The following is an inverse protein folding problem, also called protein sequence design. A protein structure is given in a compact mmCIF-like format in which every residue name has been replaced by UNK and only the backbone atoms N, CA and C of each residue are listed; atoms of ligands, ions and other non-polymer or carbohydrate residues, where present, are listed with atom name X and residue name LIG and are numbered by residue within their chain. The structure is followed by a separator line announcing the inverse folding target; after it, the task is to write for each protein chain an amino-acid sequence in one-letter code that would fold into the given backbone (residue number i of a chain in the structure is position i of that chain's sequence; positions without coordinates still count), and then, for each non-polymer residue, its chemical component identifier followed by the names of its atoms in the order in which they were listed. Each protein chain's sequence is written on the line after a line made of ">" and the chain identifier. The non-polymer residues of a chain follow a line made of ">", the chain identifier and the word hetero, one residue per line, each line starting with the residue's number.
data_IF_837665654908
#
_entry.id   IF_837665654908
#
_cell.length_a   1.000
_cell.length_b   1.000
_cell.length_c   1.000
_cell.angle_alpha   90.00
_cell.angle_beta   90.00
_cell.angle_gamma   90.00
#
_symmetry.space_group_name_H-M   'P 1'
#
loop_
_entity.id
_entity.type
_entity.pdbx_description
1 polymer ?
#
# COMPACT_ATOMS: atom_id res chain seq x y z
N UNK A 1 -1.58 17.37 0.66
CA UNK A 1 -2.54 16.70 1.15
C UNK A 1 -1.47 15.29 -0.05
N UNK A 2 -1.80 13.90 0.09
CA UNK A 2 -1.45 12.50 -0.56
C UNK A 2 -2.09 12.68 -1.76
N UNK A 3 -0.57 12.33 -2.83
CA UNK A 3 -0.72 12.32 -4.10
C UNK A 3 -0.96 11.19 -3.85
N UNK A 4 -2.27 10.51 -4.35
CA UNK A 4 -2.88 8.99 -4.47
C UNK A 4 -3.56 8.41 -5.54
N UNK A 5 -2.82 7.11 -5.77
CA UNK A 5 -2.53 6.52 -7.17
C UNK A 5 -3.43 4.92 -6.94
N UNK A 6 -5.12 4.91 -7.23
CA UNK A 6 -5.19 3.69 -7.23
C UNK A 6 -5.06 2.66 -8.05
N UNK A 7 -5.10 1.61 -8.20
CA UNK A 7 -4.83 0.33 -8.34
C UNK A 7 -5.83 -0.63 -8.62
N UNK A 8 -6.40 -0.88 -9.64
CA UNK A 8 -7.25 -1.69 -10.24
C UNK A 8 -7.53 -3.30 -9.90
N UNK A 9 -8.38 -3.94 -9.41
CA UNK A 9 -8.38 -5.41 -8.73
C UNK A 9 -7.71 -5.61 -7.29
N UNK A 10 -8.35 -6.57 -6.41
CA UNK A 10 -8.07 -6.37 -5.29
C UNK A 10 -7.96 -7.96 -4.92
N UNK A 11 -6.47 -8.79 -4.04
CA UNK A 11 -6.36 -9.85 -3.91
C UNK A 11 -7.84 -10.57 -2.95
N UNK A 12 -7.93 -9.84 -2.33
CA UNK A 12 -9.03 -9.72 -0.96
C UNK A 12 -10.60 -9.06 -1.79
N UNK A 13 -11.99 -10.24 -1.18
CA UNK A 13 -13.01 -9.63 -1.56
C UNK A 13 -14.09 -9.05 -0.09
N UNK A 14 -13.49 -8.18 0.84
CA UNK A 14 -14.00 -7.49 1.34
C UNK A 14 -15.42 -6.88 1.54
N UNK A 15 -16.20 -7.24 2.32
CA UNK A 15 -17.66 -7.00 1.92
C UNK A 15 -18.07 -5.97 2.56
N UNK A 16 -17.00 -5.30 3.20
CA UNK A 16 -17.29 -3.38 3.48
C UNK A 16 -16.15 -2.75 2.61
N UNK A 17 -15.76 -3.55 1.61
CA UNK A 17 -14.75 -2.48 0.51
C UNK A 17 -15.73 -1.25 0.29
N UNK A 18 -14.98 0.14 0.85
CA UNK A 18 -15.45 1.66 0.18
C UNK A 18 -14.90 1.67 -1.64
N UNK A 19 -13.96 1.29 -1.56
CA UNK A 19 -13.75 0.48 -2.89
C UNK A 19 -13.84 -0.15 -3.75
N UNK A 20 -15.29 -0.61 -3.65
CA UNK A 20 -15.76 -1.43 -4.70
C UNK A 20 -15.69 -2.04 -6.11
N UNK A 21 -15.61 -0.45 -6.89
CA UNK A 21 -15.54 -0.17 -8.01
C UNK A 21 -14.41 -1.04 -8.64
N UNK A 22 -13.41 -0.02 -7.47
CA UNK A 22 -12.20 -0.32 -8.07
C UNK A 22 -11.35 -1.79 -8.02
N UNK A 23 -11.81 -2.64 -6.56
CA UNK A 23 -11.04 -3.46 -5.99
C UNK A 23 -11.78 -4.55 -6.58
N UNK A 24 -13.25 -4.66 -6.78
CA UNK A 24 -13.79 -6.34 -6.78
C UNK A 24 -14.39 -6.32 -8.64
N UNK A 25 -14.81 -4.36 -9.08
CA UNK A 25 -14.95 -4.80 -10.39
C UNK A 25 -14.01 -4.30 -11.69
N UNK A 26 -12.98 -3.97 -10.73
CA UNK A 26 -12.10 -3.56 -11.95
C UNK A 26 -11.79 -2.64 -12.24
N UNK A 27 -12.73 -1.90 -12.07
CA UNK A 27 -12.67 -0.13 -13.44
C UNK A 27 -11.35 0.42 -12.91
N UNK A 28 -11.13 0.82 -13.88
CA UNK A 28 -9.72 1.52 -13.96
C UNK A 28 -9.51 1.84 -15.44
N UNK A 29 -8.47 2.36 -16.07
CA UNK A 29 -7.87 2.83 -17.33
C UNK A 29 -6.56 2.00 -17.25
N UNK A 30 -6.12 1.39 -18.08
CA UNK A 30 -4.52 0.55 -18.39
C UNK A 30 -4.04 2.28 -18.98
N UNK A 31 -2.49 1.98 -18.55
CA UNK A 31 -1.59 2.67 -18.46
C UNK A 31 -0.27 1.96 -18.61
N UNK A 32 0.75 2.83 -19.66
CA UNK A 32 2.35 2.43 -20.20
C UNK A 32 2.94 2.72 -18.32
N UNK A 33 3.80 1.93 -18.27
CA UNK A 33 4.89 2.71 -17.23
C UNK A 33 5.34 3.53 -17.39
N UNK A 34 5.88 4.40 -18.44
CA UNK A 34 5.93 5.40 -18.60
C UNK A 34 5.05 6.60 -18.41
N UNK A 35 3.66 6.24 -18.34
CA UNK A 35 2.33 7.36 -18.36
C UNK A 35 2.37 7.61 -16.57
N UNK A 36 2.42 5.90 -16.03
CA UNK A 36 2.76 5.94 -14.23
C UNK A 36 3.95 6.85 -14.05
N UNK A 37 4.96 6.77 -14.33
CA UNK A 37 6.00 7.60 -13.97
C UNK A 37 6.19 8.78 -14.08
N UNK A 38 4.97 9.22 -15.28
CA UNK A 38 4.62 11.13 -15.20
C UNK A 38 3.40 11.03 -14.66
N UNK A 39 2.48 10.51 -14.27
CA UNK A 39 1.68 10.66 -12.98
C UNK A 39 2.17 11.05 -11.52
N UNK A 40 3.67 10.43 -11.51
CA UNK A 40 3.84 10.02 -10.30
C UNK A 40 4.43 11.85 -9.56
N UNK A 41 5.61 12.47 -11.18
CA UNK A 41 5.75 13.87 -11.58
C UNK A 41 5.18 14.95 -11.55
N UNK A 42 3.79 14.86 -11.67
CA UNK A 42 2.14 15.63 -12.26
C UNK A 42 2.15 15.46 -10.34
N UNK A 43 1.91 14.62 -9.76
CA UNK A 43 1.18 15.24 -8.49
C UNK A 43 2.31 15.32 -7.57
N UNK A 44 3.60 15.31 -7.84
CA UNK A 44 4.28 16.58 -7.36
C UNK A 44 4.58 17.70 -7.61
N UNK A 45 4.51 17.76 -8.67
CA UNK A 45 4.19 19.04 -9.53
C UNK A 45 2.81 20.03 -8.50
N UNK A 46 1.53 19.34 -8.66
CA UNK A 46 0.78 19.85 -8.12
C UNK A 46 0.45 19.84 -6.24
N UNK A 47 2.08 20.04 -5.74
CA UNK A 47 1.89 19.60 -4.48
C UNK A 47 2.10 18.59 -3.31
N UNK A 48 1.97 17.58 -3.65
CA UNK A 48 1.13 16.58 -2.78
C UNK A 48 2.83 16.20 -2.27
N UNK A 49 1.83 15.94 -0.78
CA UNK A 49 3.36 15.51 0.35
C UNK A 49 4.18 14.11 0.07
N UNK A 50 3.29 13.19 -0.90
CA UNK A 50 3.92 12.06 -0.84
C UNK A 50 2.99 11.55 -2.01
N UNK A 51 3.60 9.80 -2.22
CA UNK A 51 3.10 9.11 -3.39
C UNK A 51 2.28 8.23 -3.00
N UNK A 52 1.12 8.01 -2.74
CA UNK A 52 0.15 7.30 -2.10
C UNK A 52 0.10 6.01 -3.21
N UNK A 53 0.60 4.69 -3.10
CA UNK A 53 -0.22 3.53 -4.27
C UNK A 53 -1.00 2.45 -3.14
N UNK A 54 -2.01 2.70 -3.59
CA UNK A 54 -3.20 1.84 -2.96
C UNK A 54 -3.49 0.74 -3.53
N UNK A 55 -3.22 -0.06 -3.35
CA UNK A 55 -3.73 -2.05 -3.44
C UNK A 55 -2.86 -1.99 -4.16
N UNK A 56 -1.32 -2.11 -4.55
CA UNK A 56 -0.87 -1.99 -5.22
C UNK A 56 0.41 -3.04 -5.33
N UNK A 57 -0.34 -4.16 -4.93
CA UNK A 57 0.24 -5.90 -4.95
C UNK A 57 0.56 -6.44 -6.12
N UNK A 58 -0.45 -6.44 -6.91
CA UNK A 58 -0.37 -7.49 -8.34
C UNK A 58 0.54 -6.19 -9.79
N UNK A 59 1.20 -5.17 -9.07
CA UNK A 59 1.69 -4.77 -10.00
C UNK A 59 3.08 -3.54 -9.36
N UNK A 60 3.49 -4.62 -8.69
CA UNK A 60 4.89 -4.49 -8.09
C UNK A 60 6.08 -4.15 -8.69
N UNK A 61 6.10 -5.34 -9.81
CA UNK A 61 7.40 -4.79 -10.81
C UNK A 61 7.38 -3.80 -11.72
N UNK A 62 6.07 -3.55 -11.87
CA UNK A 62 5.88 -2.18 -12.70
C UNK A 62 6.03 -1.10 -11.88
N UNK A 63 5.53 -0.89 -10.66
CA UNK A 63 5.83 0.10 -9.81
C UNK A 63 7.04 0.46 -9.89
N UNK A 64 7.92 -0.41 -9.55
CA UNK A 64 9.30 -0.60 -9.42
C UNK A 64 10.15 0.42 -10.70
N UNK A 65 9.43 -0.13 -12.00
CA UNK A 65 10.28 0.36 -12.76
C UNK A 65 9.44 2.21 -13.42
N UNK A 66 8.55 2.23 -13.46
CA UNK A 66 7.58 3.68 -12.72
C UNK A 66 8.83 4.14 -11.80
N UNK A 67 8.85 3.96 -10.94
CA UNK A 67 9.41 4.11 -9.93
C UNK A 67 10.99 5.29 -10.21
N UNK A 68 11.83 4.15 -10.83
CA UNK A 68 13.33 4.30 -11.25
C UNK A 68 13.32 5.48 -12.63
N UNK A 69 12.16 5.48 -13.17
CA UNK A 69 12.53 6.27 -14.05
C UNK A 69 11.83 7.70 -13.75
N UNK A 70 10.63 7.71 -12.37
CA UNK A 70 10.37 9.14 -12.28
C UNK A 70 11.37 9.59 -11.16
N UNK A 71 12.32 8.60 -10.54
CA UNK A 71 13.37 9.16 -9.69
C UNK A 71 14.14 10.02 -10.54
N UNK A 72 14.78 9.16 -11.48
CA UNK A 72 16.00 9.85 -12.26
C UNK A 72 15.06 10.86 -13.38
N UNK A 73 13.71 11.70 -13.22
CA UNK A 73 13.29 12.85 -14.16
C UNK A 73 13.08 13.75 -12.67
N UNK A 74 13.82 13.31 -11.43
CA UNK A 74 13.52 14.36 -10.12
C UNK A 74 12.23 14.44 -8.88
N UNK A 75 11.79 12.92 -9.09
CA UNK A 75 11.10 12.54 -8.06
C UNK A 75 11.59 12.75 -6.65
N UNK A 76 11.01 13.15 -5.27
CA UNK A 76 11.88 12.94 -4.38
C UNK A 76 10.64 12.97 -3.50
N UNK A 77 9.06 13.27 -3.45
CA UNK A 77 8.38 12.78 -2.51
C UNK A 77 8.88 11.05 -2.24
N UNK A 78 7.70 11.21 -1.04
CA UNK A 78 7.98 9.88 0.14
C UNK A 78 7.15 8.81 -1.01
N UNK A 79 7.43 7.99 -1.07
CA UNK A 79 6.35 6.52 -1.26
C UNK A 79 5.92 5.99 -0.43
N UNK A 80 4.51 5.85 -0.57
CA UNK A 80 3.88 4.96 0.51
C UNK A 80 2.80 3.55 -0.12
N UNK A 81 3.44 2.59 -0.12
CA UNK A 81 2.75 1.68 -0.21
C UNK A 81 1.72 1.19 0.63
N UNK A 82 0.69 1.47 0.31
CA UNK A 82 -0.78 1.09 1.21
C UNK A 82 -1.46 -0.33 0.50
N UNK A 83 -1.57 -1.32 1.53
CA UNK A 83 -1.54 -2.54 1.32
C UNK A 83 -2.58 -3.10 2.15
N UNK A 84 -3.48 -3.60 1.57
CA UNK A 84 -4.24 -4.74 2.79
C UNK A 84 -3.25 -5.89 3.59
N UNK A 85 -2.08 -6.11 3.47
CA UNK A 85 -1.13 -7.23 3.74
C UNK A 85 -1.11 -8.35 3.48
N UNK A 86 -1.95 -8.84 2.01
CA UNK A 86 -1.70 -9.95 1.65
C UNK A 86 -1.17 -10.10 0.70
N UNK A 87 0.43 -9.74 0.55
CA UNK A 87 1.35 -9.74 -0.10
C UNK A 87 2.06 -10.85 0.19
N UNK A 88 3.02 -11.54 -0.54
CA UNK A 88 4.09 -12.33 -0.30
C UNK A 88 5.49 -11.65 0.19
N UNK A 89 6.22 -12.56 1.31
CA UNK A 89 7.60 -11.95 1.73
C UNK A 89 8.28 -11.22 1.00
N UNK A 90 8.69 -12.47 -0.35
CA UNK A 90 9.60 -12.18 -1.30
C UNK A 90 9.40 -10.79 -2.32
N UNK A 91 7.64 -10.38 -2.48
CA UNK A 91 6.95 -9.23 -2.84
C UNK A 91 7.51 -7.83 -1.74
N UNK A 92 7.77 -8.36 -0.79
CA UNK A 92 8.14 -6.87 0.10
C UNK A 92 9.32 -7.04 -0.20
N UNK A 93 10.09 -8.23 0.06
CA UNK A 93 11.70 -7.67 -0.26
C UNK A 93 12.14 -7.01 -1.93
N UNK A 94 11.41 -7.32 -2.71
CA UNK A 94 11.93 -6.71 -3.56
C UNK A 94 11.18 -5.14 -3.62
N UNK A 95 10.72 -4.58 -2.74
CA UNK A 95 10.27 -3.71 -2.11
C UNK A 95 11.43 -2.29 -1.73
N UNK A 96 12.34 -3.58 -1.28
CA UNK A 96 13.53 -2.85 -0.38
C UNK A 96 14.09 -1.52 -1.27
N UNK A 97 14.20 -0.38 -1.00
CA UNK A 97 14.96 0.85 -1.07
C UNK A 97 14.11 1.71 -2.13
N UNK A 98 13.11 1.31 -2.41
CA UNK A 98 12.30 1.92 -3.47
C UNK A 98 10.54 2.66 -2.68
N UNK A 99 10.34 2.32 -1.07
CA UNK A 99 9.08 2.57 -0.81
C UNK A 99 9.85 2.96 0.72
N UNK A 100 9.06 4.34 0.94
CA UNK A 100 9.38 5.10 2.52
C UNK A 100 8.42 4.88 3.57
N UNK A 101 7.65 4.83 3.41
CA UNK A 101 6.52 4.27 4.48
C UNK A 101 5.43 3.36 4.14
N UNK A 102 5.75 2.10 4.50
CA UNK A 102 4.06 1.33 4.60
C UNK A 102 3.06 1.25 5.55
N UNK A 103 2.15 1.03 4.73
CA UNK A 103 0.53 1.78 5.13
C UNK A 103 -0.21 -0.07 5.18
N UNK A 104 0.34 -0.52 6.09
CA UNK A 104 -0.39 -1.90 5.78
C UNK A 104 -1.60 -2.25 6.75
N UNK A 105 -2.63 -2.64 6.31
CA UNK A 105 -3.56 -3.23 7.14
C UNK A 105 -3.49 -4.28 7.92
N UNK A 106 -3.83 -4.16 9.39
CA UNK A 106 -3.76 -5.47 9.78
C UNK A 106 -5.54 -5.59 10.65
N UNK A 107 -6.44 -5.86 9.63
CA UNK A 107 -7.89 -6.34 9.47
C UNK A 107 -7.77 -7.16 10.48
N UNK A 108 -7.90 -8.55 10.90
CA UNK A 108 -8.14 -9.62 11.64
C UNK A 108 -7.30 -10.05 12.51
N UNK A 109 -7.25 -10.47 13.72
CA UNK A 109 -6.61 -11.38 14.37
C UNK A 109 -6.71 -12.76 14.35
N UNK A 110 -7.97 -13.24 14.12
CA UNK A 110 -8.30 -14.44 14.44
C UNK A 110 -8.94 -14.70 12.95
N UNK A 111 -8.17 -15.82 12.17
CA UNK A 111 -8.84 -16.20 10.83
C UNK A 111 -9.91 -16.85 10.29
N UNK A 112 -11.37 -16.72 11.19
CA UNK A 112 -12.55 -17.10 11.03
C UNK A 112 -12.94 -15.85 10.81
N UNK A 113 -12.91 -14.16 10.96
CA UNK A 113 -13.00 -13.38 10.46
C UNK A 113 -12.41 -12.88 9.12
N UNK A 114 -11.77 -13.07 8.93
CA UNK A 114 -10.79 -12.60 7.83
C UNK A 114 -11.44 -13.54 6.26
N UNK A 115 -11.70 -14.84 7.03
CA UNK A 115 -12.51 -16.05 6.07
C UNK A 115 -13.78 -15.50 5.61
N UNK A 116 -14.27 -14.90 6.45
CA UNK A 116 -16.07 -14.65 6.49
C UNK A 116 -16.10 -13.23 6.17
N UNK A 117 -15.26 -12.13 6.12
CA UNK A 117 -15.57 -11.04 5.40
C UNK A 117 -14.79 -10.67 4.70
N UNK A 118 -13.61 -11.57 4.84
CA UNK A 118 -12.93 -11.07 3.24
C UNK A 118 -12.07 -12.40 2.22
N UNK A 119 -12.71 -12.81 2.62
CA UNK A 119 -12.41 -14.39 1.94
C UNK A 119 -11.25 -15.24 1.76
N UNK A 120 -10.57 -14.96 2.60
CA UNK A 120 -9.14 -15.19 2.90
C UNK A 120 -8.66 -16.39 4.38
N UNK A 121 -7.72 -17.30 3.83
CA UNK A 121 -7.18 -18.02 4.90
C UNK A 121 -5.87 -17.65 5.25
N UNK A 122 -5.56 -17.53 6.94
CA UNK A 122 -3.88 -17.88 7.44
C UNK A 122 -3.65 -16.06 6.74
N UNK A 123 -4.66 -15.18 7.34
CA UNK A 123 -4.49 -13.96 7.43
C UNK A 123 -3.22 -13.04 8.04
N UNK A 124 -3.84 -13.47 9.77
CA UNK A 124 -2.53 -13.13 10.76
C UNK A 124 -1.44 -13.25 10.72
N UNK A 125 -1.16 -15.00 10.22
CA UNK A 125 0.51 -15.41 10.62
C UNK A 125 1.01 -14.76 9.11
N UNK A 126 0.32 -14.59 8.07
CA UNK A 126 0.85 -13.91 6.67
C UNK A 126 1.00 -12.50 6.92
N UNK A 127 0.50 -11.45 7.90
CA UNK A 127 0.51 -10.19 7.84
C UNK A 127 1.37 -9.65 9.10
N UNK A 128 1.80 -10.56 10.28
CA UNK A 128 2.66 -10.21 11.00
C UNK A 128 4.32 -10.30 10.39
N UNK A 129 4.40 -11.97 9.48
CA UNK A 129 5.50 -11.51 9.00
C UNK A 129 5.75 -10.33 7.94
N UNK A 130 4.68 -10.22 6.98
CA UNK A 130 5.36 -9.32 5.87
C UNK A 130 5.54 -7.81 6.87
N UNK A 131 4.83 -7.57 8.03
CA UNK A 131 4.75 -6.18 8.73
C UNK A 131 6.04 -6.25 9.53
N UNK A 132 6.67 -7.56 9.67
CA UNK A 132 7.99 -7.22 10.74
C UNK A 132 9.11 -7.25 9.74
N UNK A 133 8.94 -7.46 8.30
CA UNK A 133 10.07 -7.10 6.84
C UNK A 133 10.04 -5.70 6.77
N UNK A 134 8.76 -5.26 6.26
CA UNK A 134 8.51 -3.67 6.43
C UNK A 134 9.26 -3.09 7.27
N UNK A 135 9.01 -3.41 8.82
CA UNK A 135 9.92 -2.68 9.78
C UNK A 135 10.99 -2.90 9.35
N UNK A 136 11.95 -4.00 9.43
CA UNK A 136 13.12 -4.26 9.16
C UNK A 136 13.27 -3.39 8.02
N UNK A 137 13.31 -2.68 6.97
CA UNK A 137 13.32 -2.17 5.60
C UNK A 137 13.56 -0.67 5.69
N UNK A 138 12.40 -0.07 6.77
CA UNK A 138 12.00 1.21 6.80
C UNK A 138 12.79 1.80 8.15
N UNK A 139 12.56 1.05 9.35
CA UNK A 139 13.19 1.32 10.97
C UNK A 139 12.12 1.87 11.78
N UNK A 140 12.49 2.83 12.58
CA UNK A 140 11.75 3.69 13.43
C UNK A 140 11.07 4.83 12.02
N UNK A 141 9.85 5.39 12.73
CA UNK A 141 9.14 6.34 12.25
C UNK A 141 9.93 7.58 12.03
N UNK A 142 10.00 8.30 10.98
CA UNK A 142 10.63 10.00 10.89
C UNK A 142 10.08 11.05 10.28
N UNK A 143 9.20 12.09 11.02
CA UNK A 143 8.78 12.91 10.23
C UNK A 143 9.90 14.16 10.44
N UNK A 144 9.18 14.61 9.12
CA UNK A 144 9.82 16.17 8.70
C UNK A 144 9.02 17.31 9.72
N UNK A 145 9.68 18.78 9.50
CA UNK A 145 9.87 19.94 10.08
C UNK A 145 8.13 19.77 10.36
N UNK A 146 7.28 19.61 9.36
CA UNK A 146 5.65 19.92 9.41
C UNK A 146 4.85 18.65 10.49
N UNK A 147 5.76 17.98 10.56
CA UNK A 147 5.07 16.50 11.38
C UNK A 147 4.49 15.79 10.41
N UNK A 148 4.77 15.50 9.15
CA UNK A 148 4.22 14.30 8.12
C UNK A 148 5.47 13.17 8.08
N UNK A 149 5.25 12.37 8.47
CA UNK A 149 5.82 11.15 7.95
C UNK A 149 6.32 10.71 6.57
N UNK A 150 7.55 10.76 6.70
CA UNK A 150 8.38 10.67 5.56
C UNK A 150 9.40 9.12 5.62
N UNK A 151 9.53 8.54 6.71
CA UNK A 151 9.75 7.39 6.90
C UNK A 151 9.10 6.31 8.16
N UNK A 152 8.94 4.98 7.25
CA UNK A 152 8.99 4.35 8.75
C UNK A 152 6.95 3.17 8.39
N UNK A 153 6.82 2.74 9.33
CA UNK A 153 5.17 1.98 9.05
C UNK A 153 4.44 2.57 10.20
N UNK A 154 3.08 2.51 9.14
CA UNK A 154 1.75 2.83 9.96
C UNK A 154 0.98 1.37 9.65
N UNK A 155 0.74 0.70 11.03
CA UNK A 155 -0.43 -0.07 11.23
C UNK A 155 -1.76 0.40 11.04
N UNK A 156 -2.48 0.10 10.07
CA UNK A 156 -3.93 0.29 10.10
C UNK A 156 -4.99 -1.19 10.81
N UNK A 157 -5.41 -0.95 11.76
CA UNK A 157 -6.39 -1.61 12.35
C UNK A 157 -8.06 -0.96 11.90
N UNK A 158 -8.73 -2.43 11.34
CA UNK A 158 -10.31 -1.64 11.68
C UNK A 158 -11.52 -2.82 12.32
N UNK A 159 -11.87 -1.57 13.43
CA UNK A 159 -12.42 -1.97 14.12
C UNK A 159 -14.02 -2.38 13.57
N UNK A 160 -14.33 -3.37 13.42
CA UNK A 160 -15.97 -4.29 12.75
C UNK A 160 -16.99 -3.94 14.06
N UNK A 161 -17.74 -3.55 14.17
CA UNK A 161 -18.95 -3.74 14.87
C UNK A 161 -19.08 -5.15 15.48
N UNK A 162 -19.06 -4.99 16.58
CA UNK A 162 -19.33 -6.34 16.87
C UNK A 162 -18.21 -7.70 17.10
N UNK A 163 -17.20 -6.84 16.90
CA UNK A 163 -15.33 -7.47 17.01
C UNK A 163 -14.82 -6.59 17.57
N UNK A 164 -15.21 -6.30 18.74
CA UNK A 164 -14.14 -5.33 19.39
C UNK A 164 -13.37 -6.28 20.90
N UNK A 165 -13.17 -7.56 20.04
CA UNK A 165 -11.95 -8.63 20.74
C UNK A 165 -11.37 -9.62 19.75
N UNK A 166 -11.52 -8.95 18.49
CA UNK A 166 -10.63 -9.70 17.91
C UNK A 166 -9.34 -9.37 17.77
#
# INVERSE_FOLDING_TARGET
>A
GSGTVFFSNCNLKCVFCQNYKISSEGFGTEITIDRLAEIFLELQDKGANNINLVTPTHFVPQIIESLKIAKNKGLNLPIIYNTNSIDTLDTIKTLNGYIDVYLPDFKYFEDKYALKYSKIKGYSKNVLEVIDEMVKQVGNPKFNEDGIIVKGVIVRHLLLPGLLFD
#
